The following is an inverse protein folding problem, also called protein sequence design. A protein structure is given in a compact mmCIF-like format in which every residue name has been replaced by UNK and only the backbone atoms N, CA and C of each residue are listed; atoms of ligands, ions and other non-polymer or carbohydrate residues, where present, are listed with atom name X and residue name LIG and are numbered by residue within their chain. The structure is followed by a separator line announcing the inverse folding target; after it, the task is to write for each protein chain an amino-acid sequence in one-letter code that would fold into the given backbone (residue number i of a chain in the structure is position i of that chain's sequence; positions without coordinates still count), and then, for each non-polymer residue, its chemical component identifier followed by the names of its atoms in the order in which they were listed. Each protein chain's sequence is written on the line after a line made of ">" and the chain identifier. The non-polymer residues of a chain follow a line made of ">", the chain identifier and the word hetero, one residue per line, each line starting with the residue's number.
data_IF_674070620885
#
_entry.id   IF_674070620885
#
_cell.length_a   1.000
_cell.length_b   1.000
_cell.length_c   1.000
_cell.angle_alpha   90.00
_cell.angle_beta   90.00
_cell.angle_gamma   90.00
#
_symmetry.space_group_name_H-M   'P 1'
#
loop_
_entity.id
_entity.type
_entity.pdbx_description
1 polymer ?
#
# COMPACT_ATOMS: atom_id res chain seq x y z
N UNK A 1 -18.36 -21.32 8.08
CA UNK A 1 -16.82 -20.71 8.44
C UNK A 1 -16.13 -20.16 7.30
N UNK A 2 -16.06 -19.29 6.75
CA UNK A 2 -15.54 -18.69 5.98
C UNK A 2 -14.59 -18.93 5.43
N UNK A 3 -13.47 -19.26 4.56
CA UNK A 3 -11.91 -19.41 5.09
C UNK A 3 -11.36 -17.96 4.69
N UNK A 4 -10.43 -17.71 5.44
CA UNK A 4 -9.68 -16.47 5.57
C UNK A 4 -8.96 -16.46 4.71
N UNK A 5 -8.34 -15.18 4.02
CA UNK A 5 -7.73 -14.77 2.88
C UNK A 5 -6.37 -14.86 3.34
N UNK A 6 -5.48 -15.58 2.84
CA UNK A 6 -4.06 -15.65 3.07
C UNK A 6 -3.24 -14.00 3.69
N UNK A 7 -4.09 -13.03 3.19
CA UNK A 7 -3.71 -11.16 3.69
C UNK A 7 -4.47 -10.96 4.78
N UNK A 8 -5.24 -11.68 5.61
CA UNK A 8 -6.35 -11.11 6.54
C UNK A 8 -5.88 -11.40 7.92
N UNK A 9 -5.93 -10.00 8.63
CA UNK A 9 -5.28 -9.82 9.94
C UNK A 9 -6.64 -9.38 10.76
N UNK A 10 -6.36 -10.02 12.01
CA UNK A 10 -7.71 -9.34 13.06
C UNK A 10 -6.66 -7.67 13.33
N UNK A 11 -7.67 -6.60 13.96
CA UNK A 11 -6.54 -5.88 14.74
C UNK A 11 -6.08 -6.09 15.82
N UNK A 12 -6.48 -7.34 16.68
CA UNK A 12 -5.60 -7.38 17.63
C UNK A 12 -4.56 -8.43 17.28
N UNK A 13 -4.34 -9.03 16.15
CA UNK A 13 -3.45 -9.74 15.72
C UNK A 13 -2.25 -8.96 14.95
N UNK A 14 -2.90 -7.73 14.37
CA UNK A 14 -1.76 -6.92 14.14
C UNK A 14 -1.29 -5.67 15.01
N UNK A 15 -2.06 -5.73 16.19
CA UNK A 15 -1.51 -4.76 17.35
C UNK A 15 -0.16 -5.90 18.28
N UNK A 16 -0.58 -7.01 18.45
CA UNK A 16 0.01 -8.09 19.08
C UNK A 16 1.19 -8.43 18.78
N UNK A 17 1.39 -8.48 17.29
CA UNK A 17 2.47 -8.64 16.37
C UNK A 17 2.56 -7.70 15.22
N UNK A 18 3.26 -6.41 15.11
CA UNK A 18 2.89 -5.52 14.41
C UNK A 18 4.66 -5.58 13.71
N UNK A 19 5.77 -6.36 14.11
CA UNK A 19 6.76 -6.99 13.42
C UNK A 19 6.31 -7.99 12.24
N UNK A 20 5.47 -8.82 12.95
CA UNK A 20 5.46 -9.55 11.38
C UNK A 20 4.32 -9.48 10.64
N UNK A 21 3.43 -8.04 11.19
CA UNK A 21 2.58 -7.48 9.80
C UNK A 21 3.93 -7.09 8.81
N UNK A 22 4.50 -5.82 9.27
CA UNK A 22 5.47 -4.82 8.42
C UNK A 22 6.08 -6.17 7.53
N UNK A 23 7.12 -7.50 8.24
CA UNK A 23 7.30 -8.04 7.20
C UNK A 23 6.22 -9.19 6.27
N UNK A 24 5.54 -9.48 6.52
CA UNK A 24 3.87 -10.20 5.77
C UNK A 24 3.71 -9.03 4.75
N UNK A 25 4.04 -7.65 4.76
CA UNK A 25 3.58 -6.38 4.20
C UNK A 25 4.68 -6.35 3.24
N UNK A 26 5.96 -6.75 3.68
CA UNK A 26 7.27 -6.92 2.74
C UNK A 26 7.35 -7.86 1.93
N UNK A 27 6.87 -8.72 2.13
CA UNK A 27 6.76 -10.48 1.22
C UNK A 27 6.02 -10.59 0.61
N UNK A 28 4.54 -10.59 1.47
CA UNK A 28 3.08 -10.80 0.54
C UNK A 28 2.52 -9.30 -0.26
N UNK A 29 2.69 -8.24 0.50
CA UNK A 29 2.43 -6.86 -0.52
C UNK A 29 1.45 -6.81 0.53
N UNK A 30 0.57 -5.87 0.42
CA UNK A 30 -0.75 -5.10 0.95
C UNK A 30 -1.39 -6.23 1.63
N UNK A 31 -1.50 -5.61 3.25
CA UNK A 31 -1.79 -6.89 4.01
C UNK A 31 -3.69 -6.14 4.21
N UNK A 32 -4.35 -6.57 5.10
CA UNK A 32 -6.08 -6.58 5.29
C UNK A 32 -5.95 -6.55 6.89
N UNK A 33 -5.88 -5.57 7.58
CA UNK A 33 -6.87 -5.81 8.94
C UNK A 33 -8.21 -5.19 8.77
N UNK A 34 -8.74 -6.56 9.79
CA UNK A 34 -9.93 -6.43 9.83
C UNK A 34 -10.49 -5.87 10.96
N UNK A 35 -11.18 -4.99 11.39
CA UNK A 35 -11.76 -4.27 12.92
C UNK A 35 -13.32 -4.64 12.98
N UNK A 36 -13.99 -5.10 13.79
CA UNK A 36 -15.01 -5.16 14.06
C UNK A 36 -15.80 -4.00 14.09
N UNK A 37 -14.99 -3.04 14.93
CA UNK A 37 -15.98 -1.88 14.85
C UNK A 37 -15.48 -0.71 14.03
N UNK A 38 -14.62 -0.46 13.02
CA UNK A 38 -14.23 0.69 12.12
C UNK A 38 -13.92 0.04 10.95
N UNK A 39 -14.47 -1.23 10.61
CA UNK A 39 -14.55 -1.81 9.55
C UNK A 39 -12.77 -2.13 8.95
N UNK A 40 -12.38 -2.11 7.67
CA UNK A 40 -10.99 -2.53 7.46
C UNK A 40 -9.79 -1.49 7.44
N UNK A 41 -8.78 -1.88 7.76
CA UNK A 41 -7.43 -0.93 7.04
C UNK A 41 -6.90 -2.07 6.14
N UNK A 42 -5.85 -1.19 5.12
CA UNK A 42 -5.32 -1.84 3.88
C UNK A 42 -3.76 -1.00 4.96
N UNK A 43 -2.85 -2.08 4.83
CA UNK A 43 -1.21 -1.52 5.50
C UNK A 43 -0.83 -1.81 4.14
N UNK A 44 0.18 -1.30 3.40
CA UNK A 44 0.86 -1.48 2.31
C UNK A 44 2.69 -0.95 2.56
N UNK A 45 3.48 -1.24 2.05
CA UNK A 45 4.89 -0.64 2.26
C UNK A 45 5.16 0.31 1.06
N UNK A 46 5.11 0.86 0.87
CA UNK A 46 5.82 2.21 -0.29
C UNK A 46 7.06 2.23 -0.24
N UNK A 47 7.79 1.77 -1.02
CA UNK A 47 9.46 2.24 -1.38
C UNK A 47 9.10 3.34 -1.88
N UNK A 48 9.52 4.69 -1.16
CA UNK A 48 9.66 5.89 -1.49
C UNK A 48 11.10 5.80 -2.58
N UNK A 49 10.99 5.48 -3.13
CA UNK A 49 11.98 5.27 -4.89
C UNK A 49 11.69 6.56 -5.57
N UNK A 50 12.75 7.82 -5.54
CA UNK A 50 12.19 8.65 -5.55
C UNK A 50 11.64 8.53 -7.49
N UNK A 51 11.06 8.25 -7.59
CA UNK A 51 10.37 7.77 -9.47
C UNK A 51 10.72 9.27 -10.23
N UNK A 52 12.17 9.14 -10.86
CA UNK A 52 12.27 10.76 -11.76
C UNK A 52 10.93 10.82 -12.27
N UNK A 53 10.49 11.33 -12.59
CA UNK A 53 9.34 12.38 -13.14
C UNK A 53 9.66 12.91 -14.22
N UNK A 54 9.44 12.22 -15.08
CA UNK A 54 9.78 12.83 -16.82
C UNK A 54 9.00 13.62 -17.41
N UNK A 55 8.97 15.28 -16.90
CA UNK A 55 8.23 16.95 -17.00
C UNK A 55 8.61 16.70 -18.26
N UNK A 56 7.33 16.52 -19.26
CA UNK A 56 7.83 16.73 -20.80
C UNK A 56 7.28 17.83 -21.10
N UNK A 57 8.20 19.34 -21.02
CA UNK A 57 7.92 19.90 -21.67
C UNK A 57 7.49 20.18 -23.01
N UNK A 58 6.18 20.23 -23.37
CA UNK A 58 5.33 20.29 -24.90
C UNK A 58 5.96 22.28 -25.03
N UNK A 59 6.94 22.05 -25.95
CA UNK A 59 7.38 23.92 -26.37
C UNK A 59 6.54 23.62 -27.67
N UNK A 60 5.34 24.15 -27.21
CA UNK A 60 4.93 24.67 -28.79
C UNK A 60 5.54 25.76 -29.18
N UNK A 61 6.28 25.76 -30.07
CA UNK A 61 6.97 27.22 -30.71
C UNK A 61 6.21 27.15 -31.81
N UNK A 62 5.27 28.55 -31.81
CA UNK A 62 4.61 29.00 -32.78
C UNK A 62 5.41 29.67 -33.37
N UNK A 63 6.37 29.87 -34.49
CA UNK A 63 7.12 31.04 -34.95
C UNK A 63 6.01 31.25 -35.80
N UNK A 64 5.70 32.53 -35.72
CA UNK A 64 4.36 33.52 -36.42
C UNK A 64 5.77 34.42 -36.82
N UNK A 65 5.76 33.99 -38.35
CA UNK A 65 6.69 34.68 -39.32
C UNK A 65 5.66 35.83 -39.86
#
# INVERSE_FOLDING_TARGET
>A
MMPRKANEWTIEEAELNMLKLLEAVRTNGPQRIVDPLNGFFIVSHTNPQPKPSFIKFLVEGGVDE
#
